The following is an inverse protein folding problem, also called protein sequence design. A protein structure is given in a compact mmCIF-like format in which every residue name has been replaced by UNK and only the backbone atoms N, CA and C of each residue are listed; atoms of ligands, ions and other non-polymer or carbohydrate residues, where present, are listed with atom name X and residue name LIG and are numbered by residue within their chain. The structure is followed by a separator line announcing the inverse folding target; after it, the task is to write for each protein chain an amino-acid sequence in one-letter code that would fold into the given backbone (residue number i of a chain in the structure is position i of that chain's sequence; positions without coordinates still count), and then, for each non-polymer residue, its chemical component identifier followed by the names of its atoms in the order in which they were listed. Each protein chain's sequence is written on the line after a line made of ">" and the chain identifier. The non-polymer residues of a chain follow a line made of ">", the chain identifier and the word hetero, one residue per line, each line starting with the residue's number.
data_IF_559065905663
#
_entry.id   IF_559065905663
#
_cell.length_a   1.000
_cell.length_b   1.000
_cell.length_c   1.000
_cell.angle_alpha   90.00
_cell.angle_beta   90.00
_cell.angle_gamma   90.00
#
_symmetry.space_group_name_H-M   'P 1'
#
loop_
_entity.id
_entity.type
_entity.pdbx_description
1 polymer ?
#
# COMPACT_ATOMS: atom_id res chain seq x y z
N UNK A 1 -14.05 -20.31 -16.20
CA UNK A 1 -13.41 -19.32 -17.35
C UNK A 1 -12.06 -18.71 -15.94
N UNK A 2 -10.84 -19.15 -16.50
CA UNK A 2 -10.16 -18.44 -15.58
C UNK A 2 -9.56 -16.81 -16.26
N UNK A 3 -10.90 -15.75 -15.86
CA UNK A 3 -10.56 -14.69 -16.33
C UNK A 3 -9.30 -14.26 -15.94
N UNK A 4 -8.52 -13.77 -16.68
CA UNK A 4 -7.12 -13.62 -16.47
C UNK A 4 -7.17 -11.68 -16.13
N UNK A 5 -6.91 -11.72 -14.72
CA UNK A 5 -7.51 -10.35 -13.96
C UNK A 5 -6.83 -8.96 -15.42
N UNK A 6 -7.65 -8.35 -15.51
CA UNK A 6 -7.19 -7.08 -16.16
C UNK A 6 -5.68 -5.96 -15.62
N UNK A 7 -4.91 -5.87 -16.13
CA UNK A 7 -3.87 -4.61 -15.58
C UNK A 7 -4.23 -3.33 -16.07
N UNK A 8 -3.95 -2.33 -15.87
CA UNK A 8 -4.25 -1.19 -16.31
C UNK A 8 -2.50 -0.78 -17.13
N UNK A 9 -2.68 0.04 -17.52
CA UNK A 9 -0.96 0.33 -17.96
C UNK A 9 0.08 0.97 -16.93
N UNK A 10 1.18 0.18 -16.64
CA UNK A 10 2.63 0.32 -15.91
C UNK A 10 2.35 -1.00 -15.20
N UNK A 11 1.11 -1.93 -15.38
CA UNK A 11 1.37 -3.38 -14.57
C UNK A 11 0.16 -3.19 -13.25
N UNK A 12 -0.06 -2.20 -13.06
CA UNK A 12 -1.01 -2.09 -11.80
C UNK A 12 -2.38 -2.84 -12.00
N UNK A 13 -2.92 -3.85 -10.84
CA UNK A 13 -4.06 -4.67 -10.78
C UNK A 13 -5.36 -4.11 -11.03
N UNK A 14 -6.24 -3.71 -11.89
CA UNK A 14 -7.54 -3.78 -12.34
C UNK A 14 -8.24 -4.73 -10.92
N UNK A 15 -8.82 -3.81 -10.19
CA UNK A 15 -9.86 -4.51 -9.16
C UNK A 15 -11.08 -3.46 -8.34
N UNK A 16 -11.92 -3.57 -8.24
CA UNK A 16 -13.36 -2.74 -8.69
C UNK A 16 -12.98 -2.31 -6.69
N UNK A 17 -13.81 -1.26 -6.74
CA UNK A 17 -13.84 -0.68 -5.09
C UNK A 17 -14.47 -1.62 -4.26
N UNK A 18 -13.94 -2.24 -3.50
CA UNK A 18 -14.16 -2.43 -2.10
C UNK A 18 -13.39 -2.44 -0.83
N UNK A 19 -14.43 -3.23 0.26
CA UNK A 19 -13.43 -3.03 1.42
C UNK A 19 -13.04 -4.54 2.47
N UNK A 20 -12.03 -4.72 2.89
CA UNK A 20 -11.82 -5.98 3.89
C UNK A 20 -10.63 -6.60 2.66
N UNK A 21 -10.11 -7.86 3.64
CA UNK A 21 -9.18 -8.46 3.05
C UNK A 21 -9.31 -9.16 1.78
N UNK A 22 -10.35 -9.61 1.13
CA UNK A 22 -11.01 -10.38 0.39
C UNK A 22 -10.37 -9.42 -1.18
N UNK A 23 -10.66 -8.16 -0.73
CA UNK A 23 -10.42 -7.10 -2.12
C UNK A 23 -9.17 -6.94 -2.21
N UNK A 24 -8.16 -7.38 -1.05
CA UNK A 24 -6.69 -6.97 -1.36
C UNK A 24 -6.47 -8.34 -1.54
N UNK A 25 -6.63 -9.42 -1.43
CA UNK A 25 -5.95 -10.98 -1.63
C UNK A 25 -6.10 -10.91 -3.07
N UNK A 26 -7.51 -10.37 -3.37
CA UNK A 26 -7.52 -10.52 -5.13
C UNK A 26 -6.65 -9.17 -5.94
N UNK A 27 -5.99 -8.52 -5.39
CA UNK A 27 -5.99 -7.13 -5.67
C UNK A 27 -3.73 -7.64 -6.11
N UNK A 28 -3.60 -8.51 -5.08
CA UNK A 28 -2.25 -9.21 -4.46
C UNK A 28 -1.91 -10.35 -5.77
N UNK A 29 -3.12 -11.71 -5.47
CA UNK A 29 -3.11 -12.00 -6.51
C UNK A 29 -2.78 -11.44 -8.13
N UNK A 30 -3.21 -10.47 -8.32
CA UNK A 30 -3.21 -10.01 -9.84
C UNK A 30 -2.20 -9.07 -9.78
N UNK A 31 -1.19 -8.89 -8.70
CA UNK A 31 -0.23 -8.55 -8.92
C UNK A 31 1.15 -9.02 -9.81
N UNK A 32 1.65 -8.31 -10.88
CA UNK A 32 2.73 -9.08 -11.90
C UNK A 32 4.01 -9.70 -11.02
N UNK A 33 4.71 -10.77 -11.03
CA UNK A 33 6.08 -11.30 -11.17
C UNK A 33 6.56 -11.11 -9.68
N UNK A 34 7.58 -9.99 -9.56
CA UNK A 34 7.99 -10.09 -7.96
C UNK A 34 7.23 -9.37 -6.85
N UNK A 35 6.02 -8.63 -7.79
CA UNK A 35 5.20 -7.77 -6.54
C UNK A 35 4.04 -8.25 -6.35
N UNK A 36 3.72 -9.54 -6.63
CA UNK A 36 3.19 -10.72 -5.80
C UNK A 36 3.46 -10.66 -4.34
N UNK A 37 4.92 -11.47 -4.31
CA UNK A 37 5.27 -11.80 -3.21
C UNK A 37 5.62 -10.34 -2.68
N UNK A 38 6.12 -8.91 -3.29
CA UNK A 38 6.18 -8.05 -2.06
C UNK A 38 5.22 -7.22 -1.83
N UNK A 39 3.87 -7.97 -2.91
CA UNK A 39 2.48 -7.31 -1.77
C UNK A 39 1.74 -7.98 -0.95
N UNK A 40 2.10 -9.21 -0.85
CA UNK A 40 1.97 -10.56 -0.06
C UNK A 40 2.66 -10.07 1.59
N UNK A 41 3.83 -9.59 1.49
CA UNK A 41 4.85 -8.96 2.79
C UNK A 41 4.27 -8.18 3.03
N UNK A 42 4.16 -6.83 2.48
CA UNK A 42 3.68 -6.07 2.73
C UNK A 42 2.00 -5.73 3.95
N UNK A 43 1.08 -7.01 3.11
CA UNK A 43 -0.13 -6.92 3.63
C UNK A 43 0.23 -7.72 5.03
N UNK A 44 0.87 -8.22 5.18
CA UNK A 44 1.35 -9.62 6.55
C UNK A 44 1.95 -8.53 7.28
N UNK A 45 2.84 -7.45 6.88
CA UNK A 45 3.39 -6.40 7.70
C UNK A 45 2.39 -5.21 8.17
N UNK A 46 1.76 -5.08 7.20
CA UNK A 46 0.71 -3.91 7.93
C UNK A 46 -0.33 -4.72 8.91
N UNK A 47 -1.04 -6.15 8.51
CA UNK A 47 -1.80 -6.73 9.83
C UNK A 47 -1.20 -6.94 11.02
N UNK A 48 0.05 -7.20 10.73
CA UNK A 48 0.87 -7.61 12.33
C UNK A 48 1.00 -6.20 13.16
N UNK A 49 1.25 -5.67 12.21
CA UNK A 49 1.48 -3.59 12.92
C UNK A 49 0.17 -3.16 13.55
N UNK A 50 -0.52 -3.22 12.73
CA UNK A 50 -1.97 -2.94 13.09
C UNK A 50 -2.78 -3.85 13.20
N UNK A 51 -3.26 -4.63 14.63
CA UNK A 51 -4.36 -5.58 14.28
C UNK A 51 -5.50 -5.17 14.26
N UNK A 52 -6.73 -5.61 13.09
CA UNK A 52 -7.89 -4.65 13.02
C UNK A 52 -7.66 -3.86 11.58
N UNK A 53 -6.98 -3.65 11.35
CA UNK A 53 -6.46 -2.60 10.60
C UNK A 53 -7.55 -2.50 9.06
N UNK A 54 -8.07 -1.64 9.24
CA UNK A 54 -9.09 -0.80 7.58
C UNK A 54 -8.53 -1.39 6.80
N UNK A 55 -9.10 -1.82 5.76
CA UNK A 55 -8.67 -2.24 4.41
C UNK A 55 -9.54 -1.72 3.25
N UNK A 56 -8.85 -1.30 1.91
CA UNK A 56 -9.60 -0.93 0.52
C UNK A 56 -9.33 -0.96 -0.22
N UNK A 57 -9.93 -1.48 -1.44
CA UNK A 57 -9.58 -0.88 -3.17
C UNK A 57 -10.22 0.00 -3.14
N UNK A 58 -9.59 1.56 -3.53
CA UNK A 58 -10.01 2.25 -3.97
C UNK A 58 -9.33 2.80 -5.36
N UNK A 59 -9.99 3.42 -6.45
CA UNK A 59 -9.71 3.56 -7.75
C UNK A 59 -8.25 2.86 -8.31
N UNK A 60 -8.19 1.41 -8.23
CA UNK A 60 -7.49 0.48 -8.70
C UNK A 60 -6.40 0.46 -7.00
N UNK A 61 -5.86 1.16 -6.55
CA UNK A 61 -5.17 1.09 -5.05
C UNK A 61 -5.78 0.43 -3.89
N UNK A 62 -4.60 -0.15 -3.62
CA UNK A 62 -5.02 -0.79 -1.88
C UNK A 62 -4.53 0.06 -0.86
N UNK A 63 -5.54 0.52 -0.15
CA UNK A 63 -5.84 1.44 0.92
C UNK A 63 -5.37 0.76 2.44
N UNK A 64 -4.47 1.46 3.45
CA UNK A 64 -4.82 1.38 4.69
C UNK A 64 -4.86 2.07 5.65
N UNK A 65 -5.70 1.72 6.98
CA UNK A 65 -6.42 2.82 7.73
C UNK A 65 -6.51 2.07 9.22
N UNK A 66 -7.00 3.04 10.25
CA UNK A 66 -7.19 2.99 11.42
C UNK A 66 -9.10 2.39 11.56
N UNK A 67 -9.70 4.08 10.88
CA UNK A 67 -11.17 3.78 10.45
C UNK A 67 -11.51 3.42 9.30
N UNK A 68 -12.54 3.23 9.29
CA UNK A 68 -13.16 3.33 7.65
C UNK A 68 -12.98 4.98 7.29
N UNK A 69 -12.47 4.97 5.66
CA UNK A 69 -12.39 6.16 5.01
C UNK A 69 -11.76 6.98 5.47
N UNK A 70 -10.47 6.41 6.07
CA UNK A 70 -9.33 7.19 7.10
C UNK A 70 -8.29 6.44 6.93
N UNK A 71 -7.33 6.74 6.08
CA UNK A 71 -6.37 5.85 5.57
C UNK A 71 -4.53 6.76 5.72
N UNK A 72 -3.83 5.67 5.92
CA UNK A 72 -2.41 6.43 6.51
C UNK A 72 -1.50 5.99 5.89
N UNK A 73 -1.75 5.18 4.97
CA UNK A 73 -0.76 4.17 3.85
C UNK A 73 -1.49 3.31 2.63
N UNK A 74 -1.17 3.57 1.30
CA UNK A 74 -1.74 3.27 -0.14
C UNK A 74 -0.81 2.80 -0.63
N UNK A 75 -0.73 1.30 -1.55
CA UNK A 75 -0.15 0.86 -2.42
C UNK A 75 -0.46 1.00 -3.76
N UNK A 76 0.51 1.41 -5.13
CA UNK A 76 -0.02 0.94 -6.38
C UNK A 76 1.29 0.70 -6.97
N UNK A 77 1.17 0.16 -8.50
CA UNK A 77 2.10 -1.04 -9.41
C UNK A 77 2.29 0.17 -9.80
N UNK A 78 3.54 0.12 -10.58
CA UNK A 78 4.33 0.78 -11.39
C UNK A 78 5.17 -0.40 -11.76
N UNK A 79 5.46 0.16 -13.36
CA UNK A 79 6.35 -1.20 -14.34
C UNK A 79 7.44 -1.30 -14.06
N UNK A 80 8.17 -0.41 -12.93
CA UNK A 80 9.53 -0.90 -12.42
C UNK A 80 9.68 -1.02 -10.57
N UNK A 81 8.57 -0.73 -10.04
CA UNK A 81 8.61 -0.43 -8.45
C UNK A 81 7.37 -0.29 -7.93
N UNK A 82 7.30 -1.00 -6.88
CA UNK A 82 5.72 -0.61 -6.08
C UNK A 82 5.77 0.68 -5.68
N UNK A 83 5.05 1.36 -5.38
CA UNK A 83 5.12 2.55 -4.98
C UNK A 83 4.06 2.98 -3.95
N UNK A 84 4.60 2.98 -2.15
CA UNK A 84 4.31 3.01 -1.15
C UNK A 84 3.58 4.88 -1.18
N UNK A 85 2.48 5.08 -0.58
CA UNK A 85 2.27 6.40 -0.24
C UNK A 85 2.00 6.44 0.99
N UNK A 86 2.90 7.22 1.96
CA UNK A 86 2.62 7.98 3.44
C UNK A 86 1.36 9.06 3.76
N UNK A 87 0.30 8.85 3.77
CA UNK A 87 -0.24 10.32 4.49
C UNK A 87 0.12 11.58 4.89
N UNK A 88 0.74 10.71 5.94
CA UNK A 88 1.79 11.59 6.59
C UNK A 88 3.10 11.65 6.91
N UNK A 89 3.76 11.04 6.11
CA UNK A 89 4.69 10.78 5.30
C UNK A 89 6.10 11.58 6.05
N UNK A 90 5.68 12.87 5.84
CA UNK A 90 6.44 13.79 6.64
C UNK A 90 6.81 14.32 7.98
N UNK A 91 6.27 13.65 8.62
CA UNK A 91 6.47 12.97 9.74
C UNK A 91 6.92 11.43 10.68
N UNK A 92 6.96 10.95 9.78
CA UNK A 92 7.64 9.51 9.78
C UNK A 92 9.52 9.87 10.12
N UNK A 93 9.93 8.93 11.14
CA UNK A 93 11.48 8.88 10.79
C UNK A 93 12.07 7.64 11.24
N UNK A 94 13.08 7.39 9.96
CA UNK A 94 13.11 8.30 9.33
C UNK A 94 11.97 8.85 8.01
N UNK A 95 11.92 9.82 7.84
CA UNK A 95 11.02 10.25 6.58
C UNK A 95 11.18 9.26 5.03
N UNK A 96 10.55 8.88 4.66
CA UNK A 96 10.41 7.62 3.07
C UNK A 96 11.16 9.15 2.11
N UNK A 97 12.05 8.86 1.67
CA UNK A 97 13.11 9.63 0.73
C UNK A 97 12.17 10.49 -0.44
N UNK A 98 10.90 10.12 -0.89
CA UNK A 98 10.17 10.52 -2.36
C UNK A 98 9.59 11.56 -1.73
N UNK A 99 9.68 12.99 -2.19
CA UNK A 99 8.91 13.84 -1.89
C UNK A 99 7.16 13.78 -2.85
N UNK A 100 6.34 14.26 -2.18
CA UNK A 100 4.72 14.96 -2.97
C UNK A 100 4.55 16.56 -3.10
N UNK A 101 4.10 17.08 -4.16
CA UNK A 101 3.32 18.06 -3.76
C UNK A 101 2.67 18.81 -2.54
N UNK A 102 2.70 17.34 -2.13
CA UNK A 102 1.32 17.94 -1.00
C UNK A 102 2.63 17.53 0.78
N UNK A 103 2.94 18.85 1.27
CA UNK A 103 3.95 19.11 2.19
C UNK A 103 4.14 18.09 3.00
N UNK A 104 2.69 17.00 3.54
CA UNK A 104 2.62 16.09 4.64
C UNK A 104 2.86 14.78 3.75
N UNK A 105 2.55 14.60 2.23
CA UNK A 105 2.66 13.28 1.66
C UNK A 105 4.33 12.87 2.21
N UNK A 106 4.40 11.30 2.24
CA UNK A 106 5.63 10.90 1.48
C UNK A 106 5.34 9.83 0.44
N UNK A 107 6.24 9.62 -0.22
CA UNK A 107 6.61 8.27 -1.27
C UNK A 107 7.36 7.11 -1.03
N UNK A 108 7.80 6.14 -1.22
CA UNK A 108 8.43 4.78 -0.96
C UNK A 108 8.77 4.19 -2.10
N UNK A 109 9.54 3.94 -2.85
CA UNK A 109 9.65 3.14 -4.14
C UNK A 109 10.30 2.29 -3.52
N UNK A 110 9.22 0.48 -3.71
CA UNK A 110 10.35 -0.83 -3.48
C UNK A 110 10.34 -0.79 -5.03
N UNK A 111 11.25 -1.46 -5.02
CA UNK A 111 12.18 -2.49 -6.58
C UNK A 111 12.44 -3.91 -6.04
N UNK A 112 12.61 -4.68 -7.09
CA UNK A 112 12.83 -6.08 -6.87
C UNK A 112 13.52 -6.80 -6.12
N UNK A 113 13.55 -7.28 -5.35
CA UNK A 113 15.37 -7.76 -4.39
C UNK A 113 15.37 -6.93 -3.04
N UNK A 114 14.78 -5.73 -3.31
CA UNK A 114 15.03 -4.81 -1.94
C UNK A 114 14.20 -5.33 -0.37
N UNK A 115 15.31 -5.39 0.33
CA UNK A 115 14.98 -5.67 2.02
C UNK A 115 14.19 -4.37 2.74
N UNK A 116 13.25 -4.53 2.40
CA UNK A 116 11.85 -3.26 2.85
C UNK A 116 11.22 -3.63 4.57
N UNK A 117 11.32 -4.83 4.81
CA UNK A 117 10.41 -5.46 5.56
C UNK A 117 10.24 -4.34 7.52
N UNK A 118 11.96 -3.98 7.78
CA UNK A 118 12.16 -3.98 8.99
C UNK A 118 11.78 -2.20 8.75
N UNK A 119 12.00 -1.81 7.56
CA UNK A 119 11.85 -0.28 7.97
C UNK A 119 9.90 -0.17 7.61
N UNK A 120 9.35 -0.63 6.33
CA UNK A 120 8.04 -0.88 6.42
C UNK A 120 7.31 -0.90 7.77
N UNK A 121 7.61 -2.05 8.76
CA UNK A 121 7.34 -2.10 9.78
C UNK A 121 7.12 -0.61 11.15
N UNK A 122 8.44 -0.05 10.89
CA UNK A 122 8.40 1.02 11.63
C UNK A 122 7.81 2.16 11.01
N UNK A 123 7.45 2.38 10.07
CA UNK A 123 6.56 2.99 9.41
C UNK A 123 5.15 3.05 9.67
N UNK A 124 4.86 1.90 9.76
CA UNK A 124 3.41 1.77 9.89
C UNK A 124 3.13 1.49 11.52
N UNK A 125 3.65 1.48 12.24
CA UNK A 125 4.00 1.49 13.43
C UNK A 125 3.77 3.00 14.07
N UNK A 126 4.58 4.01 13.43
CA UNK A 126 4.16 5.21 13.71
C UNK A 126 3.05 6.06 12.70
N UNK A 127 2.62 5.58 11.42
CA UNK A 127 1.71 5.82 10.73
C UNK A 127 0.04 5.68 11.20
N UNK A 128 0.06 4.60 12.26
CA UNK A 128 -1.03 4.39 13.04
C UNK A 128 -1.48 5.10 13.81
N UNK A 129 -0.26 6.21 14.44
CA UNK A 129 -0.81 7.03 15.63
C UNK A 129 -1.02 8.36 15.05
N UNK A 130 -1.04 8.49 13.96
CA UNK A 130 -1.29 9.92 13.17
C UNK A 130 -2.13 10.03 12.23
N UNK A 131 -2.92 11.27 12.08
CA UNK A 131 -4.36 11.63 11.70
C UNK A 131 -3.95 10.87 10.27
N UNK A 132 -4.94 9.87 9.87
CA UNK A 132 -5.36 9.46 8.75
C UNK A 132 -5.92 10.34 8.00
N UNK A 133 -5.85 10.15 6.60
CA UNK A 133 -6.43 11.14 5.33
C UNK A 133 -7.75 10.78 4.45
N UNK A 134 -8.91 11.33 4.49
CA UNK A 134 -10.25 11.25 4.77
C UNK A 134 -10.16 11.61 3.19
N UNK A 135 -10.12 10.17 1.84
CA UNK A 135 -10.58 9.67 0.51
C UNK A 135 -11.84 9.32 0.21
#
# INVERSE_FOLDING_TARGET
>A
MNEKQRLLSGGNPQIAKGYGQEVIDAYVAAMPGWKKAAGERIDAIVSREVPGVEKAVKWNSPFFGIERDSWFLSLHCFDKYIKLTFFQGASLEPQPKEKSKYPAVRYHHIHEGDDFDAQLAKWVRQAKDLPGEKL
#
